data_IF_504274055239
#
_entry.id   IF_504274055239
#
_cell.length_a   1.000
_cell.length_b   1.000
_cell.length_c   1.000
_cell.angle_alpha   90.00
_cell.angle_beta   90.00
_cell.angle_gamma   90.00
#
_symmetry.space_group_name_H-M   'P 1'
#
loop_
_entity.id
_entity.type
_entity.pdbx_description
1 polymer ?
#
# COMPACT_ATOMS: atom_id res chain seq x y z
N UNK A 1 -1.91 -9.63 35.22
CA UNK A 1 -1.47 -9.20 33.96
C UNK A 1 -2.15 -9.86 33.04
N UNK A 2 -3.07 -9.26 32.37
CA UNK A 2 -3.47 -9.58 31.04
C UNK A 2 -2.50 -9.61 30.16
N UNK A 3 -2.67 -11.11 29.32
CA UNK A 3 -1.68 -11.79 28.26
C UNK A 3 -2.83 -11.41 27.10
N UNK A 4 -3.01 -9.78 26.58
CA UNK A 4 -3.71 -9.67 25.59
C UNK A 4 -2.58 -9.20 24.65
N UNK A 5 -2.74 -10.83 23.67
CA UNK A 5 -2.28 -10.57 22.28
C UNK A 5 -3.17 -9.92 21.91
N UNK A 6 -2.38 -8.38 21.09
CA UNK A 6 -2.75 -7.27 20.63
C UNK A 6 -3.33 -8.05 19.43
N UNK A 7 -4.62 -7.98 19.30
CA UNK A 7 -5.61 -8.41 17.99
C UNK A 7 -4.71 -8.48 16.98
N UNK A 8 -4.10 -9.36 16.17
CA UNK A 8 -3.67 -8.77 14.61
C UNK A 8 -4.64 -8.87 13.74
N UNK A 9 -4.94 -7.85 12.95
CA UNK A 9 -6.05 -6.55 11.92
C UNK A 9 -5.09 -6.59 10.62
N UNK A 10 -5.72 -7.41 9.53
CA UNK A 10 -5.20 -7.60 8.61
C UNK A 10 -6.04 -6.58 7.39
N UNK A 11 -5.80 -5.77 6.27
CA UNK A 11 -5.99 -5.55 5.40
C UNK A 11 -5.59 -6.03 4.37
N UNK A 12 -6.63 -6.95 3.40
CA UNK A 12 -6.33 -7.60 2.88
C UNK A 12 -6.17 -7.50 1.40
N UNK A 13 -6.70 -5.71 1.31
CA UNK A 13 -6.53 -4.93 -0.21
C UNK A 13 -6.47 -3.74 0.06
N UNK A 14 -4.76 -3.36 -0.27
CA UNK A 14 -4.64 -2.46 -0.52
C UNK A 14 -3.68 -1.67 -1.55
N UNK A 15 -4.03 -0.35 -2.32
CA UNK A 15 -3.72 -0.18 -3.21
C UNK A 15 -2.18 0.98 -2.93
N UNK A 16 -1.24 1.34 -2.77
CA UNK A 16 -0.03 2.21 -3.31
C UNK A 16 0.26 2.51 -4.67
N UNK A 17 0.84 4.24 -4.49
CA UNK A 17 1.20 4.53 -5.91
C UNK A 17 1.88 5.90 -5.75
N UNK A 18 2.80 5.77 -6.39
CA UNK A 18 4.02 7.15 -6.67
C UNK A 18 3.58 7.83 -8.12
N UNK A 19 3.20 9.23 -7.86
CA UNK A 19 3.75 9.85 -9.29
C UNK A 19 4.77 9.50 -10.52
N UNK A 20 5.65 9.03 -10.08
CA UNK A 20 7.14 8.51 -11.03
C UNK A 20 6.44 7.33 -11.67
N UNK A 21 5.54 6.37 -11.32
CA UNK A 21 4.94 5.23 -11.67
C UNK A 21 3.87 5.60 -12.42
N UNK A 22 2.97 6.95 -12.19
CA UNK A 22 1.66 6.86 -12.65
C UNK A 22 2.21 7.48 -14.07
N UNK A 23 3.23 8.52 -14.27
CA UNK A 23 3.79 8.80 -15.25
C UNK A 23 3.87 7.93 -17.01
N UNK A 24 4.67 6.80 -16.23
CA UNK A 24 4.89 5.35 -16.70
C UNK A 24 3.77 4.54 -18.04
N UNK A 25 2.57 4.85 -17.67
CA UNK A 25 1.32 4.24 -18.22
C UNK A 25 0.21 5.27 -18.72
N UNK A 26 0.35 5.22 -20.20
CA UNK A 26 -1.17 6.12 -20.70
C UNK A 26 -2.30 5.85 -19.70
N UNK A 27 -3.16 4.88 -19.55
CA UNK A 27 -3.99 4.85 -18.96
C UNK A 27 -3.95 4.70 -17.22
N UNK A 28 -3.09 5.41 -16.59
CA UNK A 28 -3.29 5.92 -15.06
C UNK A 28 -2.66 7.65 -15.60
N UNK A 29 -2.34 8.35 -16.60
CA UNK A 29 -2.31 9.56 -16.89
C UNK A 29 -3.40 9.88 -17.16
N UNK A 30 -4.57 9.44 -18.33
CA UNK A 30 -5.61 9.63 -18.61
C UNK A 30 -6.90 9.38 -16.99
N UNK A 31 -6.62 8.61 -16.64
CA UNK A 31 -7.28 8.77 -15.34
C UNK A 31 -7.02 9.35 -13.79
N UNK A 32 -6.39 10.04 -14.25
CA UNK A 32 -5.70 11.00 -13.05
C UNK A 32 -5.66 10.55 -11.95
N UNK A 33 -5.01 9.13 -11.78
CA UNK A 33 -4.51 8.58 -10.43
C UNK A 33 -4.20 9.01 -9.32
N UNK A 34 -4.87 9.04 -8.28
CA UNK A 34 -4.14 9.71 -6.92
C UNK A 34 -2.94 9.03 -7.08
N UNK A 35 -1.97 9.74 -6.38
CA UNK A 35 -0.60 10.01 -5.54
C UNK A 35 -1.24 8.37 -4.13
N UNK A 36 -1.02 7.67 -4.10
CA UNK A 36 -1.27 7.30 -2.81
C UNK A 36 0.18 6.71 -2.16
N UNK A 37 1.01 7.59 -1.74
CA UNK A 37 2.18 6.98 -0.97
C UNK A 37 1.71 6.18 0.15
N UNK A 38 2.71 4.67 0.33
CA UNK A 38 2.89 3.54 1.63
C UNK A 38 2.66 4.47 3.09
N UNK A 39 3.12 5.47 2.64
CA UNK A 39 3.11 6.61 3.97
C UNK A 39 1.79 7.01 4.37
N UNK A 40 1.38 7.34 3.76
CA UNK A 40 -0.12 7.31 3.82
C UNK A 40 -1.18 6.09 4.58
N UNK A 41 -0.96 5.21 3.86
CA UNK A 41 -1.51 3.73 4.26
C UNK A 41 -1.31 3.30 5.38
N UNK A 42 0.34 3.34 5.86
CA UNK A 42 1.01 3.40 6.87
C UNK A 42 0.04 4.19 8.12
N UNK A 43 0.02 5.35 8.26
CA UNK A 43 -0.63 6.34 9.12
C UNK A 43 -2.22 5.96 8.99
N UNK A 44 -2.81 5.56 8.04
CA UNK A 44 -4.09 4.73 8.22
C UNK A 44 -4.26 4.17 9.16
N UNK A 45 -3.40 2.62 8.70
CA UNK A 45 -3.16 1.91 9.19
C UNK A 45 -2.65 1.82 11.04
N UNK A 46 -1.99 2.70 11.41
CA UNK A 46 -1.56 2.91 12.57
C UNK A 46 -2.90 3.65 13.18
N UNK A 47 -3.72 4.71 12.53
CA UNK A 47 -5.14 5.41 13.41
C UNK A 47 -6.18 4.30 13.76
N UNK A 48 -6.20 3.05 12.61
CA UNK A 48 -7.19 2.28 13.07
C UNK A 48 -7.06 0.68 13.54
N UNK A 49 -5.74 0.63 14.25
CA UNK A 49 -5.43 -0.54 14.89
C UNK A 49 -5.07 -2.01 13.64
N UNK A 50 -4.96 -1.43 12.90
CA UNK A 50 -4.25 -1.93 11.63
C UNK A 50 -3.21 -3.28 11.32
N UNK A 51 -2.91 -3.56 11.53
CA UNK A 51 -1.23 -4.65 11.89
C UNK A 51 -0.42 -4.63 10.54
N UNK A 52 -0.86 -5.10 9.71
CA UNK A 52 -0.91 -5.53 8.39
C UNK A 52 -1.55 -5.19 7.18
N UNK A 53 -1.26 -5.17 6.26
CA UNK A 53 -1.96 -4.47 4.55
C UNK A 53 -1.00 -5.78 3.56
N UNK A 54 -2.29 -6.34 2.72
CA UNK A 54 -1.56 -6.76 2.02
C UNK A 54 -1.52 -6.17 0.15
N UNK A 55 -0.95 -5.47 -0.39
CA UNK A 55 -0.35 -4.85 -1.54
C UNK A 55 -0.90 -5.67 -2.52
N UNK A 56 -1.87 -4.58 -3.18
CA UNK A 56 -2.34 -5.32 -4.93
C UNK A 56 -1.86 -4.50 -5.77
N UNK A 57 -1.23 -5.28 -6.81
CA UNK A 57 -0.76 -4.22 -8.38
C UNK A 57 -1.93 -3.46 -9.13
N UNK A 58 -2.60 -1.93 -8.82
CA UNK A 58 -3.16 -1.56 -9.83
C UNK A 58 -3.30 -2.33 -11.48
N UNK A 59 -4.50 -2.84 -11.42
CA UNK A 59 -4.49 -3.13 -12.74
C UNK A 59 -4.45 -2.63 -14.26
N UNK A 60 -3.84 -1.45 -14.14
CA UNK A 60 -3.63 -0.48 -15.63
C UNK A 60 -1.77 -0.43 -15.85
N UNK A 61 -1.17 -1.51 -14.67
CA UNK A 61 0.54 -1.67 -15.06
C UNK A 61 1.16 -2.84 -14.75
N UNK A 62 2.06 -2.99 -15.50
CA UNK A 62 2.63 -4.40 -15.19
C UNK A 62 4.06 -4.12 -14.42
N UNK A 63 4.29 -2.59 -14.03
CA UNK A 63 5.05 -2.12 -12.96
C UNK A 63 5.17 -2.53 -12.17
N UNK A 64 5.58 -3.34 -11.39
CA UNK A 64 5.36 -3.35 -9.75
C UNK A 64 6.89 -3.01 -9.25
N UNK A 65 7.26 -2.33 -9.44
CA UNK A 65 8.69 -1.60 -8.56
C UNK A 65 8.09 -0.96 -7.36
N UNK A 66 7.51 -0.20 -7.34
CA UNK A 66 6.90 0.39 -6.11
C UNK A 66 6.71 -0.71 -5.37
N UNK A 67 5.91 -1.11 -5.58
CA UNK A 67 5.42 -2.17 -4.74
C UNK A 67 6.18 -2.73 -4.06
N UNK A 68 6.69 -3.62 -5.12
CA UNK A 68 8.39 -4.56 -4.83
C UNK A 68 9.27 -3.66 -3.26
N UNK A 69 9.38 -2.32 -4.09
CA UNK A 69 10.29 -1.34 -2.67
C UNK A 69 9.30 -1.65 -1.72
N UNK A 70 8.38 -1.39 -1.36
CA UNK A 70 7.46 -1.11 -0.45
C UNK A 70 7.34 -2.24 0.92
N UNK A 71 7.41 -3.31 -0.16
CA UNK A 71 7.50 -4.75 0.75
C UNK A 71 9.38 -4.79 0.99
N UNK A 72 9.99 -4.41 0.70
CA UNK A 72 11.51 -4.37 1.24
C UNK A 72 11.66 -3.27 2.59
N UNK A 73 10.96 -2.13 2.17
CA UNK A 73 10.58 -0.69 3.34
C UNK A 73 10.25 -1.36 4.56
N UNK A 74 8.88 -2.00 4.41
CA UNK A 74 8.19 -2.32 5.49
C UNK A 74 8.02 -3.82 5.44
N UNK A 75 9.08 -4.25 5.90
CA UNK A 75 8.99 -5.63 6.21
C UNK A 75 7.72 -6.70 7.34
N UNK A 76 7.20 -7.14 6.93
CA UNK A 76 5.94 -8.40 7.60
C UNK A 76 4.86 -6.78 8.17
N UNK A 77 4.82 -6.06 7.40
CA UNK A 77 3.39 -5.29 7.98
C UNK A 77 2.36 -4.76 6.23
#
# INVERSE_FOLDING_TARGET
MSNSKSEILIDTHAHVAVGTLLSRTVAAIDRKMPILPVEDLNAQMDAHGVSHAVLVQWGFSWDHHYLARCLTDYPGR
#
